data_IF_984764598737
#
_entry.id   IF_984764598737
#
_cell.length_a   1.000
_cell.length_b   1.000
_cell.length_c   1.000
_cell.angle_alpha   90.00
_cell.angle_beta   90.00
_cell.angle_gamma   90.00
#
_symmetry.space_group_name_H-M   'P 1'
#
loop_
_entity.id
_entity.type
_entity.pdbx_description
1 polymer ?
#
# COMPACT_ATOMS: atom_id res chain seq x y z
N UNK A 1 -30.96 4.02 -2.93
CA UNK A 1 -29.39 4.69 -2.42
C UNK A 1 -28.46 4.08 -3.23
N UNK A 2 -27.92 4.67 -4.69
CA UNK A 2 -26.81 4.63 -5.13
C UNK A 2 -25.63 3.89 -4.31
N UNK A 3 -25.43 2.69 -4.44
CA UNK A 3 -23.85 2.24 -3.79
C UNK A 3 -22.71 2.68 -3.80
N UNK A 4 -22.57 3.87 -4.79
CA UNK A 4 -21.28 4.59 -4.63
C UNK A 4 -21.70 5.94 -4.64
N UNK A 5 -20.99 6.75 -4.10
CA UNK A 5 -21.30 8.16 -4.51
C UNK A 5 -20.98 8.68 -5.60
N UNK A 6 -21.91 9.73 -6.16
CA UNK A 6 -21.64 10.46 -7.52
C UNK A 6 -19.58 10.72 -7.66
N UNK A 7 -19.22 11.44 -6.78
CA UNK A 7 -18.00 11.62 -6.58
C UNK A 7 -16.63 10.17 -6.89
N UNK A 8 -17.59 9.36 -6.42
CA UNK A 8 -16.68 8.12 -6.44
C UNK A 8 -16.85 7.62 -7.55
N UNK A 9 -18.22 7.69 -8.58
CA UNK A 9 -18.24 7.19 -9.96
C UNK A 9 -17.28 8.35 -10.78
N UNK A 10 -17.84 9.47 -10.58
CA UNK A 10 -16.55 10.57 -11.47
C UNK A 10 -15.12 9.94 -11.22
N UNK A 11 -14.40 9.78 -10.05
CA UNK A 11 -13.36 9.40 -9.73
C UNK A 11 -12.66 7.85 -10.82
N UNK A 12 -13.45 6.71 -10.71
CA UNK A 12 -13.62 5.76 -11.22
C UNK A 12 -13.51 5.80 -12.35
N UNK A 13 -14.25 7.12 -13.68
CA UNK A 13 -14.29 7.73 -14.72
C UNK A 13 -12.88 8.00 -15.21
N UNK A 14 -12.35 8.99 -14.42
CA UNK A 14 -11.03 9.61 -14.70
C UNK A 14 -10.26 8.75 -14.58
N UNK A 15 -9.86 7.41 -13.58
CA UNK A 15 -8.70 6.46 -14.10
C UNK A 15 -8.81 5.75 -14.96
N UNK A 16 -10.25 5.55 -14.98
CA UNK A 16 -10.66 4.38 -16.34
C UNK A 16 -10.14 5.37 -18.08
N UNK A 17 -10.54 6.34 -17.82
CA UNK A 17 -10.02 7.36 -19.16
C UNK A 17 -8.43 7.14 -19.21
N UNK A 18 -7.72 7.80 -17.81
CA UNK A 18 -6.27 7.57 -17.77
C UNK A 18 -5.87 6.26 -18.41
N UNK A 19 -6.30 4.82 -17.77
CA UNK A 19 -6.04 3.65 -18.28
C UNK A 19 -6.13 3.33 -19.83
N UNK A 20 -7.49 3.92 -20.50
CA UNK A 20 -7.41 3.88 -21.86
C UNK A 20 -6.37 4.69 -22.12
N UNK A 21 -5.96 5.38 -22.03
CA UNK A 21 -4.78 6.35 -22.33
C UNK A 21 -3.58 5.59 -22.06
N UNK A 22 -3.27 4.49 -22.22
CA UNK A 22 -2.36 3.96 -21.29
C UNK A 22 -1.16 4.65 -20.52
N UNK A 23 -1.70 5.66 -19.43
CA UNK A 23 -1.20 7.11 -18.78
C UNK A 23 -1.18 6.30 -17.44
N UNK A 24 -2.13 5.33 -16.96
CA UNK A 24 -2.63 5.12 -15.39
C UNK A 24 -1.40 4.12 -15.12
N UNK A 25 -0.64 4.39 -13.92
CA UNK A 25 0.51 3.84 -13.32
C UNK A 25 0.29 3.21 -12.16
N UNK A 26 0.49 1.71 -11.74
CA UNK A 26 0.80 1.34 -10.05
C UNK A 26 1.76 2.13 -9.32
N UNK A 27 1.01 2.54 -7.97
CA UNK A 27 2.10 3.45 -6.96
C UNK A 27 3.27 2.63 -6.80
N UNK A 28 3.69 2.23 -6.03
CA UNK A 28 5.26 1.71 -5.55
C UNK A 28 5.90 1.09 -6.72
N UNK A 29 5.22 0.39 -7.45
CA UNK A 29 6.29 -0.26 -9.06
C UNK A 29 6.52 0.34 -9.95
N UNK A 30 5.48 1.74 -10.36
CA UNK A 30 5.39 2.70 -11.56
C UNK A 30 5.04 2.20 -12.68
N UNK A 31 4.76 0.26 -12.82
CA UNK A 31 3.86 -0.46 -13.74
C UNK A 31 2.92 0.51 -15.07
N UNK A 32 2.92 0.01 -15.92
CA UNK A 32 1.42 0.66 -16.26
C UNK A 32 0.48 -0.33 -15.70
N UNK A 33 -0.78 -0.04 -15.68
CA UNK A 33 -2.36 -0.40 -15.30
C UNK A 33 -2.60 -1.20 -16.41
N UNK A 34 -2.48 -2.29 -16.81
CA UNK A 34 -3.23 -3.56 -17.76
C UNK A 34 -4.76 -3.79 -17.58
N UNK A 35 -5.12 -4.03 -16.06
CA UNK A 35 -6.28 -4.47 -16.51
C UNK A 35 -7.06 -3.47 -15.73
N UNK A 36 -8.56 -4.08 -16.32
CA UNK A 36 -9.67 -3.41 -15.90
C UNK A 36 -10.08 -2.87 -14.43
N UNK A 37 -10.18 -3.69 -13.55
CA UNK A 37 -10.45 -4.37 -12.02
C UNK A 37 -9.56 -3.75 -11.62
N UNK A 38 -8.23 -3.78 -12.11
CA UNK A 38 -6.96 -2.71 -11.17
C UNK A 38 -7.37 -1.53 -11.24
N UNK A 39 -7.43 -1.08 -12.34
CA UNK A 39 -8.14 0.53 -12.61
C UNK A 39 -9.32 0.97 -11.44
N UNK A 40 -10.16 0.31 -11.48
CA UNK A 40 -11.26 0.20 -10.56
C UNK A 40 -10.95 0.54 -8.98
N UNK A 41 -10.51 -0.59 -8.48
CA UNK A 41 -9.60 -1.00 -7.45
C UNK A 41 -8.94 0.63 -6.95
N UNK A 42 -8.24 0.88 -8.07
CA UNK A 42 -7.25 2.51 -8.28
C UNK A 42 -7.91 3.76 -7.64
N UNK A 43 -8.91 3.72 -8.68
CA UNK A 43 -9.89 4.59 -8.34
C UNK A 43 -11.25 4.90 -7.13
N UNK A 44 -11.87 3.05 -6.75
CA UNK A 44 -12.36 3.32 -5.37
C UNK A 44 -11.23 3.75 -4.57
N UNK A 45 -9.92 3.02 -4.32
CA UNK A 45 -9.08 3.80 -3.47
C UNK A 45 -8.95 4.74 -3.25
N UNK A 46 -8.47 5.76 -4.00
CA UNK A 46 -8.74 7.32 -4.35
C UNK A 46 -9.76 8.25 -3.95
N UNK A 47 -11.32 7.44 -3.91
CA UNK A 47 -12.22 8.05 -3.55
C UNK A 47 -12.40 7.70 -2.37
N UNK A 48 -11.77 6.77 -1.62
CA UNK A 48 -12.15 6.43 -0.14
C UNK A 48 -10.67 7.03 0.51
N UNK A 49 -9.65 7.81 0.05
CA UNK A 49 -9.39 8.20 0.43
C UNK A 49 -9.49 10.20 0.69
N UNK A 50 -9.98 10.26 -0.39
CA UNK A 50 -10.78 11.05 -0.26
C UNK A 50 -12.02 11.71 0.63
N UNK A 51 -12.54 10.27 1.51
CA UNK A 51 -14.10 10.54 2.20
C UNK A 51 -14.89 10.21 1.47
N UNK A 52 -15.08 10.16 0.13
CA UNK A 52 -16.32 10.12 -0.42
C UNK A 52 -16.99 8.21 0.15
N UNK A 53 -18.20 8.29 -0.46
CA UNK A 53 -19.17 6.93 0.20
C UNK A 53 -18.69 5.79 -1.06
N UNK A 54 -18.02 5.01 -0.57
CA UNK A 54 -17.71 3.85 -1.21
C UNK A 54 -18.04 2.62 -0.62
N UNK A 55 -18.97 1.73 -1.04
CA UNK A 55 -18.74 0.47 -0.26
C UNK A 55 -17.64 0.42 0.19
N UNK A 56 -17.76 -0.68 1.31
CA UNK A 56 -17.39 -1.64 1.94
C UNK A 56 -17.09 -3.03 0.84
N UNK A 57 -15.36 -3.17 0.74
CA UNK A 57 -15.71 -4.15 -0.28
C UNK A 57 -16.37 -5.59 0.63
N UNK A 58 -16.87 -6.70 -0.14
CA UNK A 58 -17.80 -7.66 0.76
C UNK A 58 -16.35 -8.13 1.58
N UNK A 59 -16.29 -8.18 2.79
CA UNK A 59 -15.98 -9.05 3.88
C UNK A 59 -15.71 -10.88 3.15
N UNK A 60 -14.76 -10.73 2.25
CA UNK A 60 -13.82 -12.02 1.76
C UNK A 60 -13.28 -12.82 3.73
N UNK A 61 -14.50 -13.58 4.00
CA UNK A 61 -14.02 -14.42 5.40
C UNK A 61 -12.58 -14.84 4.96
N UNK A 62 -11.64 -13.64 5.44
CA UNK A 62 -10.58 -14.05 5.82
C UNK A 62 -10.21 -14.86 6.69
N UNK A 63 -10.24 -16.12 6.63
CA UNK A 63 -10.24 -16.92 7.78
C UNK A 63 -8.69 -16.49 8.44
N UNK A 64 -8.83 -15.70 10.11
CA UNK A 64 -7.91 -15.25 10.79
C UNK A 64 -6.34 -15.44 10.50
N UNK A 65 -6.05 -15.13 9.63
CA UNK A 65 -4.63 -14.88 9.68
C UNK A 65 -4.61 -14.13 11.24
N UNK A 66 -4.70 -15.37 12.50
CA UNK A 66 -4.21 -14.95 13.52
C UNK A 66 -2.69 -13.82 13.52
N UNK A 67 -2.57 -12.99 13.34
CA UNK A 67 -1.47 -12.27 13.69
C UNK A 67 -0.56 -12.76 14.98
N UNK A 68 -0.12 -13.59 15.42
CA UNK A 68 0.63 -13.93 16.25
C UNK A 68 1.38 -12.50 17.19
N UNK A 69 0.70 -12.26 18.40
CA UNK A 69 1.45 -10.85 18.88
C UNK A 69 2.91 -11.10 18.91
N UNK A 70 3.55 -10.37 17.77
CA UNK A 70 5.01 -10.13 18.32
C UNK A 70 5.00 -9.33 19.70
N UNK A 71 5.17 -10.66 20.19
CA UNK A 71 5.91 -10.29 21.91
C UNK A 71 6.43 -8.96 21.95
N UNK A 72 6.48 -8.05 22.46
CA UNK A 72 7.69 -6.87 23.00
C UNK A 72 8.83 -7.79 23.60
N UNK A 73 9.62 -7.38 22.54
CA UNK A 73 10.95 -7.60 23.12
C UNK A 73 11.90 -6.34 22.87
N UNK A 74 12.09 -6.11 24.22
CA UNK A 74 12.98 -4.86 24.70
C UNK A 74 13.04 -3.12 24.22
N UNK A 75 12.05 -2.39 24.84
CA UNK A 75 12.66 -1.23 24.89
C UNK A 75 13.39 -0.80 25.86
N UNK A 76 14.42 -0.31 25.70
CA UNK A 76 16.28 0.74 26.18
C UNK A 76 16.66 0.09 27.44
N UNK A 77 17.79 0.98 27.20
CA UNK A 77 18.82 1.26 28.66
C UNK A 77 19.64 -0.17 28.84
N UNK A 78 21.23 0.45 28.32
CA UNK A 78 22.19 0.78 29.01
C UNK A 78 23.45 0.94 28.14
N UNK A 79 23.94 1.49 28.00
CA UNK A 79 25.65 2.04 28.69
C UNK A 79 26.86 1.46 27.26
N UNK A 80 27.18 2.63 27.06
CA UNK A 80 28.25 2.82 26.54
C UNK A 80 29.73 1.89 27.04
N UNK A 81 30.78 1.66 26.42
CA UNK A 81 31.65 1.15 26.44
C UNK A 81 32.87 0.93 25.00
N UNK A 82 33.93 1.61 25.10
CA UNK A 82 34.94 1.86 24.40
C UNK A 82 36.00 0.60 23.99
N UNK A 83 36.75 0.36 23.02
CA UNK A 83 38.07 -0.04 22.89
C UNK A 83 37.72 -2.29 22.75
N UNK A 84 38.56 -2.58 21.55
CA UNK A 84 39.74 -2.40 20.92
C UNK A 84 40.12 -2.95 19.81
N UNK A 85 40.88 -2.66 18.72
CA UNK A 85 41.96 -2.19 18.30
C UNK A 85 42.38 -3.74 17.81
N UNK A 86 43.25 -3.69 16.02
CA UNK A 86 43.58 -4.14 15.33
C UNK A 86 42.96 -4.80 14.08
N UNK A 87 43.80 -4.94 12.92
CA UNK A 87 44.68 -4.75 11.88
C UNK A 87 44.16 -5.34 10.63
N UNK A 88 45.36 -4.02 9.98
CA UNK A 88 45.50 -4.40 8.69
C UNK A 88 45.78 -5.32 8.35
N UNK A 89 45.73 -5.85 6.66
CA UNK A 89 46.42 -6.78 5.88
C UNK A 89 45.53 -7.11 4.38
N UNK A 90 45.94 -5.76 3.13
CA UNK A 90 46.95 -6.53 2.23
C UNK A 90 46.71 -7.79 1.47
N UNK A 91 46.51 -8.10 0.81
CA UNK A 91 47.03 -7.76 -0.78
C UNK A 91 46.86 -9.11 -1.31
N UNK A 92 46.60 -8.98 -2.85
CA UNK A 92 47.47 -8.90 -3.67
C UNK A 92 46.76 -8.16 -4.87
#
# INVERSE_FOLDING_TARGET
MAKYSKGAQDKVEKVMHERKHGTLKSGSTGKKVTSRKQAIAIGLSEARAEGKKVPKAPAKKTAAKKSAPKKAAAKKTASKKTAAKKGSRRSS
#
